data_IF_479938678628
#
_entry.id   IF_479938678628
#
_cell.length_a   1.000
_cell.length_b   1.000
_cell.length_c   1.000
_cell.angle_alpha   90.00
_cell.angle_beta   90.00
_cell.angle_gamma   90.00
#
_symmetry.space_group_name_H-M   'P 1'
#
loop_
_entity.id
_entity.type
_entity.pdbx_description
1 polymer ?
#
# COMPACT_ATOMS: atom_id res chain seq x y z
N UNK A 1 -17.69 -2.46 19.96
CA UNK A 1 -17.11 -1.36 19.91
C UNK A 1 -15.59 -1.58 19.24
N UNK A 2 -14.81 -2.89 19.73
CA UNK A 2 -13.92 -2.81 18.74
C UNK A 2 -14.78 -3.52 17.54
N UNK A 3 -15.90 -4.28 17.38
CA UNK A 3 -15.96 -5.10 16.49
C UNK A 3 -16.07 -4.06 15.01
N UNK A 4 -16.59 -2.55 15.58
CA UNK A 4 -16.39 -1.67 14.41
C UNK A 4 -15.50 -1.13 13.97
N UNK A 5 -14.14 -1.64 14.24
CA UNK A 5 -13.28 -1.72 13.42
C UNK A 5 -12.22 -2.30 12.84
N UNK A 6 -13.30 -3.74 13.20
CA UNK A 6 -13.26 -4.70 12.43
C UNK A 6 -12.29 -4.54 10.82
N UNK A 7 -13.46 -3.93 10.16
CA UNK A 7 -13.04 -4.15 8.78
C UNK A 7 -12.85 -2.75 8.42
N UNK A 8 -12.05 -2.19 9.37
CA UNK A 8 -11.92 -0.21 9.06
C UNK A 8 -10.32 -0.21 9.21
N UNK A 9 -9.60 0.37 8.36
CA UNK A 9 -8.35 0.10 8.35
C UNK A 9 -7.72 1.78 8.97
N UNK A 10 -7.00 1.99 9.97
CA UNK A 10 -6.55 3.30 10.18
C UNK A 10 -6.02 4.15 9.27
N UNK A 11 -6.73 5.31 9.87
CA UNK A 11 -6.19 6.03 7.97
C UNK A 11 -4.95 6.73 8.21
N UNK A 12 -4.08 6.56 9.32
CA UNK A 12 -2.62 7.28 9.21
C UNK A 12 -1.96 6.03 9.18
N UNK A 13 -2.74 4.56 9.24
CA UNK A 13 -1.59 3.50 8.86
C UNK A 13 -1.71 3.51 7.09
N UNK A 14 -3.09 3.76 6.80
CA UNK A 14 -2.97 3.52 5.24
C UNK A 14 -2.05 4.59 4.21
N UNK A 15 -1.95 6.50 5.21
CA UNK A 15 -1.37 7.11 4.42
C UNK A 15 0.13 6.28 4.62
N UNK A 16 0.50 5.66 5.60
CA UNK A 16 1.74 5.74 5.81
C UNK A 16 2.02 4.11 4.65
N UNK A 17 0.92 3.48 4.53
CA UNK A 17 1.17 2.33 3.38
C UNK A 17 1.69 3.07 2.23
N UNK A 18 0.83 4.14 1.73
CA UNK A 18 0.77 4.55 0.71
C UNK A 18 2.31 5.42 0.83
N UNK A 19 2.63 5.56 1.43
CA UNK A 19 4.28 6.62 1.20
C UNK A 19 5.46 5.44 0.92
N UNK A 20 4.76 4.24 1.41
CA UNK A 20 6.16 3.28 1.61
C UNK A 20 5.97 2.67 0.55
N UNK A 21 4.84 2.55 -0.38
CA UNK A 21 4.57 1.88 -1.73
C UNK A 21 5.33 2.86 -2.63
N UNK A 22 5.10 4.10 -2.58
CA UNK A 22 5.26 5.26 -3.45
C UNK A 22 7.14 5.19 -3.03
N UNK A 23 8.03 5.64 -1.97
CA UNK A 23 9.15 5.07 -1.83
C UNK A 23 9.50 3.84 -2.40
N UNK A 24 8.85 2.60 -2.12
CA UNK A 24 9.39 1.52 -2.42
C UNK A 24 9.43 1.05 -3.95
N UNK A 25 8.72 1.83 -4.69
CA UNK A 25 8.63 1.76 -6.50
C UNK A 25 9.00 3.09 -7.46
N UNK A 26 9.75 4.04 -6.29
CA UNK A 26 10.30 4.90 -7.11
C UNK A 26 11.83 4.68 -8.16
N UNK A 27 12.42 3.83 -7.66
CA UNK A 27 13.17 2.74 -7.99
C UNK A 27 14.95 3.29 -7.18
N UNK A 28 14.27 4.48 -5.89
CA UNK A 28 15.33 4.72 -5.08
C UNK A 28 15.61 3.80 -3.79
N UNK A 29 14.89 3.14 -3.90
CA UNK A 29 14.83 2.44 -2.61
C UNK A 29 16.41 1.77 -2.03
N UNK A 30 16.30 1.83 -0.65
CA UNK A 30 17.60 1.66 -0.46
C UNK A 30 17.49 -0.45 0.36
N UNK A 31 18.47 -0.61 0.82
CA UNK A 31 18.12 -1.88 1.61
C UNK A 31 17.74 -1.71 2.89
N UNK A 32 18.66 -0.05 3.36
CA UNK A 32 17.89 0.66 4.48
C UNK A 32 16.58 0.53 4.26
N UNK A 33 16.05 1.29 3.50
CA UNK A 33 14.25 1.48 3.24
C UNK A 33 13.27 0.35 3.41
N UNK A 34 14.18 -0.99 2.86
CA UNK A 34 13.39 -2.43 2.54
C UNK A 34 13.13 -2.55 4.44
N UNK A 35 14.46 -2.39 4.82
CA UNK A 35 14.39 -3.03 6.48
C UNK A 35 13.67 -2.18 7.33
N UNK A 36 13.37 -0.88 6.92
CA UNK A 36 12.35 0.24 7.76
C UNK A 36 11.13 -0.03 7.03
N UNK A 37 10.82 -0.55 6.18
CA UNK A 37 9.39 -0.75 5.80
C UNK A 37 8.62 -2.24 6.37
N UNK A 38 10.08 -2.73 6.57
CA UNK A 38 9.38 -3.99 7.15
C UNK A 38 9.05 -3.95 8.94
N UNK A 39 10.01 -2.94 8.97
CA UNK A 39 10.15 -2.60 10.29
C UNK A 39 8.37 -1.87 11.28
N UNK A 40 8.37 -1.04 10.00
CA UNK A 40 7.09 -0.38 9.89
C UNK A 40 5.86 -1.61 10.25
N UNK A 41 5.72 -2.37 8.91
CA UNK A 41 4.76 -3.67 8.90
C UNK A 41 4.43 -4.30 10.16
N UNK A 42 6.03 -4.39 10.87
CA UNK A 42 5.97 -5.74 12.23
C UNK A 42 5.52 -4.42 13.43
N UNK A 43 5.40 -3.28 13.46
CA UNK A 43 5.36 -2.32 14.52
C UNK A 43 3.94 -2.18 14.84
N UNK A 44 3.11 -2.88 14.06
CA UNK A 44 1.56 -2.03 14.48
C UNK A 44 1.08 -3.15 13.83
N UNK A 45 -0.05 -4.48 13.98
CA UNK A 45 -1.06 -5.05 13.29
C UNK A 45 -1.87 -4.08 11.72
N UNK A 46 -1.99 -2.97 12.68
CA UNK A 46 -2.57 -2.23 11.74
C UNK A 46 -1.72 -1.85 10.26
N UNK A 47 -0.68 -1.39 10.57
CA UNK A 47 0.14 -0.84 9.36
C UNK A 47 0.27 -2.76 8.54
N UNK A 48 0.06 -3.76 8.85
CA UNK A 48 0.15 -4.79 8.13
C UNK A 48 -0.89 -4.82 7.38
N UNK A 49 -2.28 -4.69 8.08
CA UNK A 49 -3.38 -4.43 7.15
C UNK A 49 -3.41 -3.32 6.25
N UNK A 50 -2.99 -2.13 6.48
CA UNK A 50 -3.15 -1.09 5.34
C UNK A 50 -1.87 -1.26 4.66
N UNK A 51 -0.79 -2.24 4.61
CA UNK A 51 0.18 -2.41 3.66
C UNK A 51 -0.90 -3.96 2.78
N UNK A 52 -1.14 -4.59 3.05
CA UNK A 52 -1.76 -5.44 2.34
C UNK A 52 -3.06 -4.93 1.73
N UNK A 53 -3.86 -3.62 2.37
CA UNK A 53 -4.95 -3.44 2.03
C UNK A 53 -4.12 -2.30 0.19
N UNK A 54 -2.82 -1.90 0.12
CA UNK A 54 -2.57 -1.09 -0.56
C UNK A 54 -2.01 -1.91 -2.37
N UNK A 55 -1.10 -3.39 -1.67
CA UNK A 55 -0.94 -4.09 -2.09
C UNK A 55 -1.98 -4.72 -3.28
N UNK A 56 -3.29 -5.12 -2.40
CA UNK A 56 -4.40 -5.51 -3.02
C UNK A 56 -4.87 -4.93 -4.07
N UNK A 57 -4.89 -3.11 -3.91
CA UNK A 57 -5.43 -2.50 -4.99
C UNK A 57 -4.20 -2.28 -6.12
N UNK A 58 -3.83 -2.02 -5.53
CA UNK A 58 -2.25 -2.29 -6.90
C UNK A 58 -2.34 -3.03 -7.81
N UNK A 59 -2.80 -4.56 -7.15
CA UNK A 59 -2.47 -5.60 -8.17
C UNK A 59 -4.04 -5.61 -9.22
N UNK A 60 -5.13 -4.81 -8.12
CA UNK A 60 -6.11 -4.92 -9.07
C UNK A 60 -5.91 -3.68 -10.36
N UNK A 61 -5.50 -2.87 -10.43
CA UNK A 61 -4.69 -1.71 -11.51
C UNK A 61 -4.07 -2.84 -12.62
N UNK A 62 -3.44 -3.10 -11.94
CA UNK A 62 -2.49 -4.26 -12.93
C UNK A 62 -2.84 -5.02 -13.48
N UNK A 63 -4.28 -5.42 -13.30
CA UNK A 63 -4.42 -6.84 -14.37
C UNK A 63 -5.78 -5.86 -14.63
N UNK A 64 -6.08 -4.61 -14.76
CA UNK A 64 -6.84 -3.70 -15.79
C UNK A 64 -6.28 -4.42 -17.24
N UNK A 65 -7.43 -4.58 -18.59
CA UNK A 65 -6.97 -4.48 -19.60
C UNK A 65 -6.12 -2.72 -19.71
N UNK A 66 -5.52 -3.21 -20.86
CA UNK A 66 -4.32 -1.81 -21.27
C UNK A 66 -5.50 -0.70 -21.70
N UNK A 67 -6.04 -1.52 -22.73
CA UNK A 67 -7.06 -0.17 -23.05
C UNK A 67 -7.81 0.21 -22.67
N UNK A 68 -8.02 -0.36 -21.45
CA UNK A 68 -8.95 0.88 -20.48
C UNK A 68 -8.84 2.05 -20.62
N UNK A 69 -7.05 1.53 -19.94
CA UNK A 69 -6.70 2.65 -19.22
C UNK A 69 -6.48 4.10 -19.84
N UNK A 70 -5.93 3.66 -20.82
CA UNK A 70 -4.60 5.02 -21.94
C UNK A 70 -5.68 5.55 -23.12
N UNK A 71 -7.43 5.25 -22.42
CA UNK A 71 -8.06 6.23 -23.52
C UNK A 71 -7.41 7.63 -23.83
N UNK A 72 -7.64 8.07 -22.64
CA UNK A 72 -6.93 9.87 -22.36
C UNK A 72 -5.40 10.01 -23.91
N UNK A 73 -5.07 8.73 -23.84
CA UNK A 73 -3.80 8.97 -24.92
C UNK A 73 -4.35 9.24 -26.21
N UNK A 74 -5.12 9.28 -26.56
CA UNK A 74 -5.50 8.87 -27.86
C UNK A 74 -5.70 10.34 -28.70
#
# INVERSE_FOLDING_TARGET
>A
VSASGAGRIDPRALDGAVEWFLRLTSGTASAADHEAWQAWRRADPEHERAWLRTEALTRRFEALPKGVLPVLGQ
#
